data_IF_250753800892
#
_entry.id   IF_250753800892
#
_cell.length_a   1.000
_cell.length_b   1.000
_cell.length_c   1.000
_cell.angle_alpha   90.00
_cell.angle_beta   90.00
_cell.angle_gamma   90.00
#
_symmetry.space_group_name_H-M   'P 1'
#
loop_
_entity.id
_entity.type
_entity.pdbx_description
1 polymer ?
#
# COMPACT_ATOMS: atom_id res chain seq x y z
N UNK A 1 8.27 -18.01 -13.63
CA UNK A 1 8.56 -17.04 -12.88
C UNK A 1 9.05 -18.11 -11.20
N UNK A 2 8.36 -18.71 -10.66
CA UNK A 2 8.30 -18.94 -9.34
C UNK A 2 9.48 -20.15 -8.53
N UNK A 3 9.66 -21.02 -10.55
CA UNK A 3 10.46 -21.90 -9.52
C UNK A 3 11.56 -21.52 -10.44
N UNK A 4 12.29 -20.25 -11.20
CA UNK A 4 13.25 -20.38 -11.46
C UNK A 4 13.40 -19.08 -9.98
N UNK A 5 12.88 -17.95 -9.49
CA UNK A 5 12.62 -17.35 -8.19
C UNK A 5 12.96 -18.09 -7.18
N UNK A 6 12.43 -19.28 -6.50
CA UNK A 6 12.88 -20.31 -5.60
C UNK A 6 13.86 -20.66 -5.54
N UNK A 7 14.52 -21.31 -6.88
CA UNK A 7 15.67 -21.90 -7.00
C UNK A 7 16.99 -20.47 -7.09
N UNK A 8 16.74 -19.77 -6.95
CA UNK A 8 17.36 -18.47 -6.90
C UNK A 8 17.71 -17.65 -5.68
N UNK A 9 16.79 -17.70 -5.09
CA UNK A 9 16.97 -17.45 -3.66
C UNK A 9 16.83 -18.55 -2.16
N UNK A 10 17.04 -20.26 -2.99
CA UNK A 10 17.61 -21.54 -2.21
C UNK A 10 19.04 -21.07 -2.45
N UNK A 11 19.76 -20.79 -3.98
CA UNK A 11 21.09 -20.42 -4.14
C UNK A 11 21.65 -19.63 -3.14
N UNK A 12 21.11 -18.21 -3.13
CA UNK A 12 21.45 -17.05 -2.19
C UNK A 12 21.16 -17.33 -1.16
N UNK A 13 20.50 -17.99 -0.39
CA UNK A 13 20.56 -18.05 0.98
C UNK A 13 21.44 -19.21 1.53
N UNK A 14 21.80 -20.46 0.61
CA UNK A 14 22.54 -21.25 0.80
C UNK A 14 24.26 -20.95 0.89
N UNK A 15 24.52 -20.15 0.13
CA UNK A 15 25.83 -18.89 -0.07
C UNK A 15 26.03 -18.04 0.76
N UNK A 16 24.77 -17.41 1.34
CA UNK A 16 25.35 -16.77 2.89
C UNK A 16 25.52 -17.47 3.57
N UNK A 17 24.58 -18.47 4.29
CA UNK A 17 25.27 -19.98 5.31
C UNK A 17 26.52 -20.25 5.09
N UNK A 18 27.12 -20.43 3.93
CA UNK A 18 28.47 -20.83 3.65
C UNK A 18 29.79 -19.84 3.75
N UNK A 19 29.30 -18.67 3.49
CA UNK A 19 30.28 -17.92 4.18
C UNK A 19 30.05 -17.23 5.28
N UNK A 20 28.88 -17.50 6.31
CA UNK A 20 28.47 -16.72 7.11
C UNK A 20 28.59 -15.24 7.51
N UNK A 21 27.87 -14.59 6.26
CA UNK A 21 27.33 -13.38 6.15
C UNK A 21 26.05 -13.57 5.67
N UNK A 22 25.17 -11.96 6.05
CA UNK A 22 24.00 -11.96 6.02
C UNK A 22 23.39 -12.01 4.12
N UNK A 23 22.36 -12.01 3.97
CA UNK A 23 21.94 -12.15 2.45
C UNK A 23 22.18 -10.64 2.06
N UNK A 24 22.02 -9.62 2.90
CA UNK A 24 22.30 -8.41 1.85
C UNK A 24 23.55 -7.75 2.26
N UNK A 25 23.96 -8.29 3.05
CA UNK A 25 25.86 -8.48 2.56
C UNK A 25 26.42 -9.10 1.54
N UNK A 26 25.72 -9.94 0.83
CA UNK A 26 26.00 -10.45 -0.30
C UNK A 26 26.16 -10.11 -1.87
N UNK A 27 24.67 -9.08 -1.48
CA UNK A 27 24.71 -8.32 -2.70
C UNK A 27 25.29 -6.91 -2.72
N UNK A 28 25.88 -7.02 -3.55
CA UNK A 28 26.25 -5.50 -4.47
C UNK A 28 25.58 -4.53 -3.97
N UNK A 29 26.07 -3.26 -2.95
CA UNK A 29 25.46 -2.26 -2.83
C UNK A 29 26.02 -0.79 -3.51
N UNK A 30 24.95 -0.92 -4.94
CA UNK A 30 25.70 0.39 -5.74
C UNK A 30 25.17 1.59 -5.47
N UNK A 31 24.51 2.02 -3.79
CA UNK A 31 24.13 2.84 -3.26
C UNK A 31 24.37 3.63 -1.75
N UNK A 32 25.43 2.87 -1.49
CA UNK A 32 26.61 3.00 -0.07
C UNK A 32 25.98 1.83 0.78
N UNK A 33 26.34 2.42 2.11
CA UNK A 33 25.81 1.46 3.48
C UNK A 33 24.16 0.82 3.24
N UNK A 34 24.35 -0.59 3.33
CA UNK A 34 22.72 -0.95 3.83
C UNK A 34 22.06 -0.12 4.64
N UNK A 35 20.64 -0.09 4.25
CA UNK A 35 19.90 0.72 5.24
C UNK A 35 18.26 0.19 4.95
N UNK A 36 17.45 0.56 5.99
CA UNK A 36 16.22 0.10 6.16
C UNK A 36 15.14 1.16 4.98
N UNK A 37 14.84 0.15 4.15
CA UNK A 37 13.66 1.59 3.49
C UNK A 37 12.85 1.97 4.20
N UNK A 38 12.09 3.08 3.32
CA UNK A 38 10.72 3.71 4.32
C UNK A 38 9.75 2.91 3.88
N UNK A 39 8.81 2.33 4.51
CA UNK A 39 7.90 0.90 4.46
C UNK A 39 6.93 1.83 3.81
N UNK A 40 6.41 1.15 2.35
CA UNK A 40 5.08 1.05 1.67
C UNK A 40 4.16 0.48 2.40
N UNK A 41 2.86 0.69 3.46
CA UNK A 41 2.00 -0.24 4.10
C UNK A 41 0.68 -0.06 3.66
N UNK A 42 0.44 -1.47 2.81
CA UNK A 42 -0.95 -1.19 2.69
C UNK A 42 -1.79 -1.67 3.71
N UNK A 43 -2.97 -0.72 4.28
CA UNK A 43 -3.75 -0.58 5.14
C UNK A 43 -5.08 -0.48 4.89
N UNK A 44 -5.40 -0.64 3.12
CA UNK A 44 -7.01 -0.65 2.92
C UNK A 44 -7.02 -0.84 1.85
N UNK A 45 -7.56 -2.43 1.04
CA UNK A 45 -7.40 -3.45 -0.21
C UNK A 45 -9.04 -3.04 -0.84
N UNK A 46 -8.65 -2.92 -1.92
CA UNK A 46 -9.95 -3.01 -3.27
C UNK A 46 -9.26 -4.13 -4.14
N UNK A 47 -9.73 -3.73 -5.69
CA UNK A 47 -9.81 -4.50 -6.83
C UNK A 47 -10.16 -6.33 -5.89
N UNK A 48 -9.16 -6.86 -6.89
CA UNK A 48 -8.70 -8.11 -6.90
C UNK A 48 -8.29 -8.59 -5.48
N UNK A 49 -7.97 -7.90 -4.99
CA UNK A 49 -7.54 -8.03 -3.08
C UNK A 49 -8.51 -8.29 -1.80
N UNK A 50 -9.70 -7.95 -2.49
CA UNK A 50 -10.66 -7.79 -1.10
C UNK A 50 -11.92 -8.04 -2.03
N UNK A 51 -13.25 -8.50 -1.71
CA UNK A 51 -14.46 -8.60 -2.12
C UNK A 51 -15.03 -7.70 -1.88
N UNK A 52 -14.82 -6.50 -2.08
CA UNK A 52 -15.72 -5.17 -1.70
C UNK A 52 -16.01 -4.23 -3.02
N UNK A 53 -16.65 -3.14 -3.19
CA UNK A 53 -16.86 -2.29 -3.79
C UNK A 53 -15.94 -1.06 -4.52
N UNK A 54 -14.70 -1.50 -4.25
CA UNK A 54 -13.33 -0.35 -4.56
C UNK A 54 -12.40 -1.21 -5.65
N UNK A 55 -12.25 0.04 -6.51
CA UNK A 55 -12.38 -0.77 -7.86
C UNK A 55 -9.86 -1.04 -7.63
N UNK A 56 -9.68 0.43 -6.83
CA UNK A 56 -8.22 0.51 -6.70
C UNK A 56 -8.01 -0.70 -5.86
N UNK A 57 -6.64 -1.26 -6.18
CA UNK A 57 -6.19 -2.63 -5.61
C UNK A 57 -5.54 -2.23 -3.87
N UNK A 58 -4.47 -1.09 -4.12
CA UNK A 58 -4.37 -1.00 -2.71
C UNK A 58 -3.85 0.66 -1.97
N UNK A 59 -4.61 0.96 -1.37
CA UNK A 59 -4.00 2.46 -0.59
C UNK A 59 -3.07 2.21 0.68
N UNK A 60 -2.54 2.76 0.64
CA UNK A 60 -0.91 2.53 1.13
C UNK A 60 -0.88 4.05 1.99
N UNK A 61 0.09 4.00 2.75
CA UNK A 61 0.38 4.92 3.86
C UNK A 61 2.16 4.55 3.92
N UNK A 62 3.18 5.70 3.81
CA UNK A 62 4.23 5.84 3.54
C UNK A 62 5.16 7.03 4.77
N UNK A 63 5.22 5.83 5.82
CA UNK A 63 5.38 6.68 6.96
C UNK A 63 6.71 7.58 6.59
N UNK A 64 7.55 8.69 5.83
CA UNK A 64 8.88 9.36 5.99
C UNK A 64 9.09 10.07 6.14
N UNK A 65 8.39 10.60 6.91
CA UNK A 65 8.92 11.92 7.91
C UNK A 65 9.46 11.24 9.19
N UNK A 66 10.20 10.37 9.33
CA UNK A 66 10.68 9.88 10.25
C UNK A 66 12.38 8.95 10.45
N UNK A 67 12.80 9.62 11.21
CA UNK A 67 14.47 9.76 11.29
C UNK A 67 14.91 7.72 11.16
N UNK A 68 13.68 7.12 11.96
CA UNK A 68 14.22 5.96 12.35
C UNK A 68 13.41 5.13 11.86
N UNK A 69 13.61 3.92 11.92
CA UNK A 69 12.45 2.46 10.84
C UNK A 69 11.47 2.35 11.67
N UNK A 70 11.86 2.17 13.58
CA UNK A 70 10.84 1.79 14.35
C UNK A 70 9.80 2.80 14.49
N UNK A 71 10.05 4.07 14.77
CA UNK A 71 9.19 5.15 14.52
C UNK A 71 8.22 5.32 13.70
N UNK A 72 9.02 5.00 12.31
CA UNK A 72 8.54 4.80 10.86
C UNK A 72 7.08 3.92 10.42
N UNK A 73 7.52 3.01 11.24
CA UNK A 73 6.81 1.16 11.91
C UNK A 73 5.98 2.08 12.70
N UNK A 74 5.84 1.88 13.59
CA UNK A 74 5.04 2.64 14.89
C UNK A 74 4.05 3.16 14.51
N UNK A 75 3.98 4.49 13.76
CA UNK A 75 3.22 5.57 13.15
C UNK A 75 2.19 4.91 12.44
N UNK A 76 2.91 3.64 11.59
CA UNK A 76 2.06 2.94 10.30
C UNK A 76 0.93 2.08 11.03
N UNK A 77 1.47 1.26 12.06
CA UNK A 77 0.58 0.62 13.09
C UNK A 77 -0.43 1.13 14.26
N UNK A 78 -0.16 2.84 14.65
CA UNK A 78 -0.99 3.28 15.18
C UNK A 78 -2.26 3.90 14.08
N UNK A 79 -1.69 4.36 13.31
CA UNK A 79 -2.35 4.56 11.85
C UNK A 79 -3.97 3.71 11.65
N UNK A 80 -2.88 2.55 11.59
CA UNK A 80 -3.82 1.39 10.84
C UNK A 80 -4.89 0.88 12.24
N UNK A 81 -4.49 1.09 13.68
CA UNK A 81 -5.67 0.98 14.67
C UNK A 81 -6.26 2.17 14.41
N UNK A 82 -6.10 3.09 14.65
CA UNK A 82 -7.26 4.22 14.69
C UNK A 82 -7.88 4.02 13.22
N UNK A 83 -7.54 3.65 11.91
CA UNK A 83 -8.49 3.28 11.14
C UNK A 83 -9.74 2.56 11.31
N UNK A 84 -8.99 1.29 11.93
CA UNK A 84 -10.30 -0.10 12.64
C UNK A 84 -10.73 0.53 13.46
N UNK A 85 -10.87 1.41 14.34
CA UNK A 85 -11.48 1.82 14.66
C UNK A 85 -12.55 3.11 14.58
N UNK A 86 -12.10 3.65 13.49
CA UNK A 86 -13.20 4.71 12.72
C UNK A 86 -13.77 3.45 11.72
N UNK A 87 -13.17 2.63 11.36
CA UNK A 87 -14.01 2.20 10.18
C UNK A 87 -15.68 1.19 10.86
N UNK A 88 -15.26 0.60 12.26
CA UNK A 88 -16.06 -0.05 13.15
C UNK A 88 -17.10 1.26 13.59
N UNK A 89 -16.58 2.39 14.41
CA UNK A 89 -17.97 2.99 14.68
C UNK A 89 -18.50 3.95 13.74
N UNK A 90 -18.29 3.75 12.10
CA UNK A 90 -19.03 4.53 11.54
C UNK A 90 -19.80 2.91 10.82
N UNK A 91 -19.65 1.49 11.07
CA UNK A 91 -20.69 1.05 10.80
C UNK A 91 -19.88 -0.28 9.59
N UNK A 92 -18.45 0.21 9.09
CA UNK A 92 -17.96 -0.62 7.85
C UNK A 92 -17.65 -1.95 8.91
N UNK A 93 -17.23 -2.58 7.14
CA UNK A 93 -16.20 -3.87 7.81
C UNK A 93 -14.92 -3.52 8.16
N UNK A 94 -14.24 -4.40 8.80
CA UNK A 94 -13.24 -4.72 9.62
C UNK A 94 -12.28 -5.54 9.34
N UNK A 95 -13.22 -6.48 8.49
CA UNK A 95 -12.51 -8.01 7.94
C UNK A 95 -10.89 -7.57 7.19
N UNK A 96 -10.02 -8.28 7.09
CA UNK A 96 -8.60 -7.71 5.89
C UNK A 96 -8.72 -8.41 4.97
N UNK A 97 -8.62 -7.99 3.63
CA UNK A 97 -8.13 -8.45 2.23
C UNK A 97 -6.87 -9.07 2.55
N UNK A 98 -6.46 -9.60 1.31
CA UNK A 98 -4.92 -11.04 0.70
C UNK A 98 -3.80 -10.61 1.74
N UNK A 99 -3.79 -8.90 1.75
CA UNK A 99 -2.23 -8.38 2.06
C UNK A 99 -2.53 -7.43 3.62
N UNK A 100 -3.73 -8.32 3.84
CA UNK A 100 -3.95 -7.53 5.44
C UNK A 100 -4.45 -5.97 6.02
N UNK A 101 -4.58 -5.14 4.59
CA UNK A 101 -5.29 -3.98 4.02
C UNK A 101 -6.97 -4.20 4.57
N UNK A 102 -7.72 -3.58 5.53
CA UNK A 102 -8.83 -3.64 5.40
C UNK A 102 -10.22 -3.41 4.77
N UNK A 103 -11.03 -4.19 4.37
CA UNK A 103 -11.84 -4.34 3.31
C UNK A 103 -13.62 -3.87 3.07
N UNK A 104 -13.14 -2.66 3.89
CA UNK A 104 -14.35 -2.26 3.87
C UNK A 104 -15.35 -1.72 2.25
N UNK A 105 -16.84 -1.91 2.03
CA UNK A 105 -17.60 -1.34 1.22
C UNK A 105 -17.26 0.44 1.17
N UNK A 106 -16.60 1.45 0.09
CA UNK A 106 -16.94 2.79 0.18
C UNK A 106 -17.47 2.57 -1.34
N UNK A 107 -17.98 4.19 -2.07
CA UNK A 107 -18.38 4.70 -2.95
C UNK A 107 -17.70 5.16 -3.58
N UNK A 108 -16.62 5.23 -3.52
CA UNK A 108 -15.21 6.00 -4.05
C UNK A 108 -13.70 5.63 -3.56
N UNK A 109 -12.64 6.10 -4.52
CA UNK A 109 -11.61 5.77 -4.20
C UNK A 109 -11.71 6.92 -3.26
N UNK A 110 -12.22 8.41 -3.33
CA UNK A 110 -11.82 9.50 -2.89
C UNK A 110 -12.49 9.60 -1.28
N UNK A 111 -13.35 8.82 -1.10
CA UNK A 111 -13.59 8.55 0.12
C UNK A 111 -13.13 7.65 1.23
N UNK A 112 -12.26 6.80 0.43
CA UNK A 112 -11.03 5.99 1.18
C UNK A 112 -10.03 6.94 1.35
N UNK A 113 -9.52 7.37 0.80
CA UNK A 113 -8.29 8.17 0.62
C UNK A 113 -8.39 9.42 2.08
N UNK A 114 -10.02 10.07 2.35
CA UNK A 114 -9.98 11.24 3.25
C UNK A 114 -10.31 10.00 4.35
N UNK A 115 -10.84 8.92 4.27
CA UNK A 115 -10.64 8.31 5.63
C UNK A 115 -9.72 8.16 6.25
N UNK A 116 -8.41 7.77 5.11
CA UNK A 116 -6.93 7.37 5.44
C UNK A 116 -6.59 8.65 6.19
N UNK A 117 -6.47 10.10 5.51
CA UNK A 117 -6.14 11.33 5.58
C UNK A 117 -6.42 11.50 6.96
N UNK A 118 -8.15 11.30 7.20
CA UNK A 118 -8.02 11.48 8.98
C UNK A 118 -7.75 10.21 10.07
N UNK A 119 -7.80 9.42 9.31
CA UNK A 119 -7.24 8.42 10.57
C UNK A 119 -5.76 8.23 10.74
N UNK A 120 -4.84 9.29 9.80
CA UNK A 120 -3.28 9.99 9.99
C UNK A 120 -3.30 11.06 11.61
N UNK A 121 -4.30 12.06 10.92
CA UNK A 121 -4.37 13.14 11.83
C UNK A 121 -5.40 13.12 13.27
N UNK A 122 -6.11 11.95 13.42
CA UNK A 122 -6.53 11.25 14.56
C UNK A 122 -5.68 10.70 15.09
N UNK A 123 -4.46 9.97 14.32
CA UNK A 123 -3.66 9.30 15.20
C UNK A 123 -2.71 10.29 15.76
N UNK A 124 -3.15 11.97 15.81
CA UNK A 124 -1.59 12.94 15.60
C UNK A 124 -0.48 12.86 15.75
N UNK A 125 -0.41 12.36 13.94
CA UNK A 125 0.24 12.60 12.67
C UNK A 125 -0.42 13.35 11.55
N UNK A 126 0.90 14.13 11.15
CA UNK A 126 0.65 15.19 9.79
C UNK A 126 0.55 14.93 9.05
N UNK A 127 -1.04 14.36 7.69
CA UNK A 127 -0.98 14.11 6.69
C UNK A 127 0.23 14.53 5.73
N UNK A 128 0.67 14.44 4.83
CA UNK A 128 2.00 14.67 3.77
C UNK A 128 2.84 14.97 4.34
N UNK A 129 2.94 15.39 5.49
CA UNK A 129 4.54 16.03 5.99
C UNK A 129 4.93 15.01 6.71
N UNK A 130 4.13 13.85 7.42
CA UNK A 130 4.51 12.97 8.17
C UNK A 130 4.64 11.50 7.55
N UNK A 131 3.43 11.47 6.92
CA UNK A 131 2.97 10.30 6.58
C UNK A 131 1.78 10.54 4.82
N UNK A 132 2.35 10.32 4.12
CA UNK A 132 1.53 10.85 2.61
C UNK A 132 1.09 9.06 2.55
N UNK A 133 0.51 9.30 1.05
CA UNK A 133 -0.67 8.33 1.07
C UNK A 133 0.25 7.19 -0.72
N UNK A 134 -0.34 6.18 -0.88
CA UNK A 134 0.37 6.28 -2.29
C UNK A 134 -1.01 4.85 -2.47
N UNK A 135 -0.85 4.84 -4.02
CA UNK A 135 -1.46 3.52 -4.11
C UNK A 135 -0.80 3.05 -5.25
N UNK A 136 -1.60 1.16 -5.39
CA UNK A 136 -1.39 0.54 -6.51
C UNK A 136 -2.77 0.30 -6.78
N UNK A 137 -2.93 1.02 -8.32
CA UNK A 137 -4.21 0.97 -8.92
C UNK A 137 -4.40 -0.18 -9.89
N UNK A 138 -3.52 -0.94 -9.77
CA UNK A 138 -3.27 -2.47 -10.42
C UNK A 138 -4.28 -2.23 -11.98
N UNK A 139 -3.98 -1.30 -12.67
CA UNK A 139 -5.24 -0.62 -13.79
C UNK A 139 -5.84 -1.95 -14.75
N UNK A 140 -4.26 -3.00 -14.89
CA UNK A 140 -5.57 -3.87 -15.70
C UNK A 140 -6.50 -4.85 -15.49
N UNK A 141 -6.90 -4.87 -14.19
CA UNK A 141 -7.90 -5.62 -13.77
C UNK A 141 -9.09 -5.03 -14.09
N UNK A 142 -9.30 -3.69 -14.20
CA UNK A 142 -10.24 -2.90 -14.66
C UNK A 142 -10.44 -2.19 -16.19
N UNK A 143 -9.60 -2.85 -16.98
CA UNK A 143 -9.00 -2.32 -18.33
C UNK A 143 -9.67 -3.22 -19.08
N UNK A 144 -11.04 -2.94 -19.77
CA UNK A 144 -11.99 -3.59 -20.90
C UNK A 144 -11.89 -2.67 -21.85
N UNK A 145 -12.20 -3.06 -23.30
CA UNK A 145 -12.57 -3.04 -24.45
C UNK A 145 -12.01 -1.53 -24.11
N UNK A 146 -10.49 -1.56 -24.32
CA UNK A 146 -10.25 -0.08 -24.65
C UNK A 146 -10.62 0.98 -23.72
N UNK A 147 -10.98 0.62 -22.48
CA UNK A 147 -11.63 1.67 -21.70
C UNK A 147 -11.03 1.21 -20.51
N UNK A 148 -11.35 2.26 -18.96
CA UNK A 148 -11.02 1.90 -17.67
C UNK A 148 -12.63 1.92 -17.21
N UNK A 149 -13.08 1.05 -16.60
CA UNK A 149 -13.92 0.77 -16.10
C UNK A 149 -14.01 0.37 -14.41
N UNK A 150 -14.10 2.20 -13.72
CA UNK A 150 -13.97 2.36 -12.50
C UNK A 150 -14.92 3.14 -11.86
N UNK A 151 -15.43 2.87 -10.56
CA UNK A 151 -16.55 3.53 -9.84
C UNK A 151 -17.90 3.50 -10.70
N UNK A 152 -17.87 2.47 -11.71
CA UNK A 152 -18.74 2.40 -12.52
C UNK A 152 -19.04 3.34 -13.95
N UNK A 153 -17.98 4.29 -14.01
CA UNK A 153 -17.61 4.58 -15.56
C UNK A 153 -17.07 3.72 -16.13
N UNK A 154 -16.98 4.82 -17.24
CA UNK A 154 -16.05 3.70 -18.75
C UNK A 154 -15.11 4.74 -18.75
N UNK A 155 -13.70 4.95 -18.57
CA UNK A 155 -13.02 5.91 -18.84
C UNK A 155 -11.86 5.84 -19.80
N UNK A 156 -11.44 6.75 -20.86
CA UNK A 156 -10.50 6.91 -21.78
C UNK A 156 -9.15 6.63 -20.92
N UNK A 157 -7.90 6.61 -21.81
CA UNK A 157 -6.82 6.97 -20.90
C UNK A 157 -6.77 8.17 -20.27
N UNK A 158 -6.79 9.53 -21.11
CA UNK A 158 -7.11 10.60 -20.85
C UNK A 158 -7.77 10.91 -19.64
N UNK A 159 -9.14 10.33 -19.20
CA UNK A 159 -10.04 10.63 -18.57
C UNK A 159 -9.18 9.75 -16.88
N UNK A 160 -8.73 8.56 -17.66
CA UNK A 160 -7.88 7.58 -15.99
C UNK A 160 -7.25 8.64 -15.48
N UNK A 161 -6.47 9.15 -16.50
CA UNK A 161 -4.76 10.29 -15.94
C UNK A 161 -5.48 11.23 -15.62
N UNK A 162 -6.48 12.08 -15.33
CA UNK A 162 -7.10 12.60 -15.09
C UNK A 162 -7.50 12.70 -13.25
N UNK A 163 -8.26 11.16 -13.48
CA UNK A 163 -9.46 10.92 -12.25
C UNK A 163 -7.67 10.29 -11.57
N UNK A 164 -6.83 10.14 -11.52
CA UNK A 164 -5.27 9.48 -10.84
C UNK A 164 -4.69 10.91 -10.21
N UNK A 165 -4.76 11.88 -11.17
CA UNK A 165 -4.27 13.77 -11.22
C UNK A 165 -4.84 14.19 -9.77
N UNK A 166 -6.54 14.33 -9.91
CA UNK A 166 -7.39 14.25 -8.76
C UNK A 166 -7.25 13.75 -7.98
N UNK A 167 -7.12 12.64 -7.74
CA UNK A 167 -6.81 12.18 -6.25
C UNK A 167 -5.68 12.23 -5.50
N UNK A 168 -4.63 12.63 -6.51
CA UNK A 168 -3.20 13.19 -6.00
C UNK A 168 -3.16 14.18 -5.27
N UNK A 169 -4.38 15.25 -5.33
CA UNK A 169 -4.84 16.87 -4.92
C UNK A 169 -5.33 16.79 -4.08
#
# INVERSE_FOLDING_TARGET
>A
ANSILAVSMANLVAHSKLVQKYVYELIPNIYGEPFLPVPFMNILNGGAHADNSVDIQEFMIVPHGFEKFDDALRSGVEVYHTLKKRLKDNGLATNVGDEGGFAPNFTSSKEVLDEIMMSIAESGYKPGEQISLALDAASTEFFKDDKYIIEGDALSNTEMSDYLIDLSN
#
